data_IF_232619463777
#
_entry.id   IF_232619463777
#
_cell.length_a   1.000
_cell.length_b   1.000
_cell.length_c   1.000
_cell.angle_alpha   90.00
_cell.angle_beta   90.00
_cell.angle_gamma   90.00
#
_symmetry.space_group_name_H-M   'P 1'
#
loop_
_entity.id
_entity.type
_entity.pdbx_description
1 polymer ?
#
# COMPACT_ATOMS: atom_id res chain seq x y z
N UNK A 1 -15.82 -2.43 6.34
CA UNK A 1 -16.72 -3.05 5.24
C UNK A 1 -16.93 -3.12 3.78
N UNK A 2 -16.54 -3.59 2.92
CA UNK A 2 -17.58 -3.71 1.35
C UNK A 2 -18.03 -5.05 1.36
N UNK A 3 -18.94 -5.60 0.80
CA UNK A 3 -18.94 -6.90 0.44
C UNK A 3 -19.46 -6.82 -1.19
N UNK A 4 -18.34 -6.81 -2.07
CA UNK A 4 -18.23 -7.28 -3.75
C UNK A 4 -19.37 -8.66 -3.89
N UNK A 5 -19.87 -8.73 -4.70
CA UNK A 5 -21.10 -9.27 -4.95
C UNK A 5 -20.90 -9.83 -6.69
N UNK A 6 -20.65 -10.69 -7.57
CA UNK A 6 -20.97 -11.17 -9.05
C UNK A 6 -22.36 -11.81 -9.09
N UNK A 7 -22.84 -11.33 -10.22
CA UNK A 7 -23.78 -11.96 -11.08
C UNK A 7 -23.27 -12.84 -11.62
N UNK A 8 -24.05 -13.94 -11.56
CA UNK A 8 -23.69 -15.29 -12.46
C UNK A 8 -24.78 -16.19 -12.63
N UNK A 9 -25.36 -16.00 -14.36
CA UNK A 9 -26.27 -16.62 -14.68
C UNK A 9 -26.98 -17.91 -14.40
N UNK A 10 -25.30 -19.02 -14.48
CA UNK A 10 -25.29 -20.24 -14.51
C UNK A 10 -25.99 -21.01 -12.87
N UNK A 11 -25.94 -19.93 -11.86
CA UNK A 11 -26.02 -20.43 -10.65
C UNK A 11 -27.87 -20.08 -11.07
N UNK A 12 -28.19 -21.09 -11.24
CA UNK A 12 -29.86 -21.31 -11.44
C UNK A 12 -31.14 -21.21 -10.23
N UNK A 13 -30.46 -21.33 -8.62
CA UNK A 13 -31.19 -20.58 -7.71
C UNK A 13 -31.04 -19.41 -6.45
N UNK A 14 -29.98 -18.99 -7.16
CA UNK A 14 -29.32 -17.60 -6.44
C UNK A 14 -28.33 -17.15 -7.48
N UNK A 15 -28.55 -16.17 -8.32
CA UNK A 15 -27.76 -15.55 -9.47
C UNK A 15 -26.60 -15.01 -8.66
N UNK A 16 -26.21 -14.04 -7.61
CA UNK A 16 -25.56 -13.31 -6.97
C UNK A 16 -24.89 -13.99 -5.96
N UNK A 17 -23.61 -14.17 -6.11
CA UNK A 17 -22.49 -14.73 -5.53
C UNK A 17 -21.77 -13.91 -5.15
N UNK A 18 -21.55 -13.86 -3.44
CA UNK A 18 -20.23 -12.96 -2.70
C UNK A 18 -19.28 -13.62 -3.07
N UNK A 19 -18.07 -12.61 -3.97
CA UNK A 19 -16.80 -13.10 -4.53
C UNK A 19 -15.38 -12.93 -3.15
N UNK A 20 -15.72 -11.55 -2.67
CA UNK A 20 -14.73 -10.86 -2.30
C UNK A 20 -15.50 -9.71 -1.44
N UNK A 21 -14.13 -9.27 -0.38
CA UNK A 21 -14.20 -7.99 0.61
C UNK A 21 -13.93 -6.76 -0.07
N UNK A 22 -14.00 -5.53 0.72
CA UNK A 22 -13.61 -4.34 0.46
C UNK A 22 -13.86 -3.59 0.90
N UNK A 23 -12.45 -2.13 1.00
CA UNK A 23 -12.18 -1.20 1.89
C UNK A 23 -13.56 0.03 1.33
N UNK A 24 -13.88 0.95 2.32
CA UNK A 24 -14.28 1.68 1.71
C UNK A 24 -13.10 3.26 2.03
N UNK A 25 -12.71 3.67 1.21
CA UNK A 25 -11.62 5.13 1.29
C UNK A 25 -12.23 6.47 1.23
N UNK A 26 -13.42 6.83 0.99
CA UNK A 26 -13.95 8.32 0.88
C UNK A 26 -15.51 7.25 0.53
N UNK A 27 -16.03 8.86 -0.21
CA UNK A 27 -17.80 8.70 -0.31
C UNK A 27 -17.67 8.02 -1.96
N UNK A 28 -16.56 7.76 -2.46
CA UNK A 28 -16.74 7.45 -3.97
C UNK A 28 -15.59 6.19 -4.61
N UNK A 29 -14.76 6.18 -3.37
CA UNK A 29 -13.51 4.95 -3.63
C UNK A 29 -13.58 4.14 -2.71
N UNK A 30 -13.44 2.74 -3.48
CA UNK A 30 -13.84 1.11 -2.33
C UNK A 30 -11.95 0.85 -3.01
N UNK A 31 -11.46 0.00 -2.09
CA UNK A 31 -10.02 -0.48 -2.15
C UNK A 31 -10.21 -1.92 -1.82
N UNK A 32 -9.48 -2.86 -3.18
CA UNK A 32 -10.12 -4.39 -2.79
C UNK A 32 -8.81 -4.56 -3.78
N UNK A 33 -8.53 -6.07 -3.54
CA UNK A 33 -7.91 -6.80 -4.13
C UNK A 33 -7.98 -7.03 -6.13
N UNK A 34 -7.35 -6.73 -6.80
CA UNK A 34 -7.47 -6.96 -8.33
C UNK A 34 -7.61 -8.16 -9.02
N UNK A 35 -7.21 -9.58 -8.05
CA UNK A 35 -7.89 -11.04 -8.28
C UNK A 35 -9.51 -10.86 -8.51
N UNK A 36 -10.20 -10.54 -7.45
CA UNK A 36 -11.30 -10.41 -7.45
C UNK A 36 -12.06 -10.04 -8.37
N UNK A 37 -11.69 -8.60 -9.48
CA UNK A 37 -11.93 -8.41 -10.63
C UNK A 37 -12.24 -9.24 -11.42
N UNK A 38 -11.92 -10.63 -11.63
CA UNK A 38 -12.12 -11.36 -13.00
C UNK A 38 -12.33 -12.79 -12.70
N UNK A 39 -13.44 -12.59 -13.44
CA UNK A 39 -14.04 -14.36 -13.42
C UNK A 39 -13.56 -15.84 -13.47
N UNK A 40 -14.10 -16.64 -13.31
CA UNK A 40 -13.23 -18.41 -13.29
C UNK A 40 -12.36 -18.23 -14.48
N UNK A 41 -12.80 -17.64 -15.41
CA UNK A 41 -12.19 -17.69 -17.03
C UNK A 41 -10.63 -16.72 -17.19
N UNK A 42 -10.88 -15.69 -16.02
CA UNK A 42 -9.44 -14.51 -16.17
C UNK A 42 -10.13 -13.76 -16.87
N UNK A 43 -11.22 -13.33 -17.03
CA UNK A 43 -12.13 -12.26 -18.10
C UNK A 43 -12.28 -11.05 -16.59
N UNK A 44 -11.62 -10.29 -16.90
CA UNK A 44 -12.28 -8.86 -16.38
C UNK A 44 -14.03 -8.68 -16.10
N UNK A 45 -14.24 -8.92 -14.70
CA UNK A 45 -15.98 -8.83 -14.36
C UNK A 45 -16.30 -7.45 -15.13
N UNK A 46 -17.76 -7.22 -15.86
CA UNK A 46 -18.35 -6.47 -16.20
C UNK A 46 -19.16 -5.87 -14.57
N UNK A 47 -19.23 -4.45 -14.97
CA UNK A 47 -19.61 -3.39 -13.93
C UNK A 47 -20.97 -3.57 -13.53
N UNK A 48 -21.79 -4.29 -14.74
CA UNK A 48 -23.30 -4.56 -14.65
C UNK A 48 -23.77 -5.47 -14.04
N UNK A 49 -22.72 -6.53 -13.91
CA UNK A 49 -22.79 -7.52 -12.99
C UNK A 49 -22.22 -7.75 -11.71
N UNK A 50 -21.85 -6.26 -11.12
CA UNK A 50 -21.22 -6.55 -10.13
C UNK A 50 -21.84 -5.51 -8.99
N UNK A 51 -22.07 -5.95 -7.40
CA UNK A 51 -22.66 -4.98 -6.98
C UNK A 51 -21.85 -5.03 -5.55
N UNK A 52 -22.12 -3.85 -5.00
CA UNK A 52 -21.31 -3.43 -4.03
C UNK A 52 -22.40 -3.49 -2.89
N UNK A 53 -21.84 -3.85 -1.34
CA UNK A 53 -23.00 -3.74 -0.36
C UNK A 53 -22.08 -3.00 0.94
N UNK A 54 -22.51 -1.80 1.48
CA UNK A 54 -21.61 -1.12 2.70
C UNK A 54 -22.97 -1.32 3.87
N UNK A 55 -22.23 -1.54 4.87
CA UNK A 55 -23.36 -1.48 6.55
C UNK A 55 -23.77 -2.70 6.76
N UNK A 56 -22.89 -3.66 6.20
CA UNK A 56 -23.67 -5.05 6.25
C UNK A 56 -22.64 -5.71 7.20
N UNK A 57 -23.32 -6.51 8.23
CA UNK A 57 -22.69 -7.19 9.12
C UNK A 57 -23.56 -8.85 9.09
N UNK A 58 -24.68 -9.02 8.86
CA UNK A 58 -25.41 -9.98 8.54
C UNK A 58 -25.87 -10.57 7.36
N UNK A 59 -24.96 -11.46 6.76
CA UNK A 59 -25.07 -12.21 5.30
C UNK A 59 -26.33 -12.40 4.86
N UNK A 60 -27.11 -13.03 5.41
CA UNK A 60 -28.32 -13.55 4.98
C UNK A 60 -29.46 -12.82 5.25
N UNK A 61 -29.19 -11.29 5.88
CA UNK A 61 -30.44 -10.41 6.13
C UNK A 61 -30.24 -9.50 6.23
N UNK A 62 -30.98 -8.53 5.30
CA UNK A 62 -31.06 -7.52 4.30
C UNK A 62 -31.32 -6.28 5.54
N UNK A 63 -30.45 -5.53 6.47
CA UNK A 63 -30.03 -4.88 7.51
C UNK A 63 -30.51 -3.37 6.94
N UNK A 64 -31.01 -2.37 7.79
CA UNK A 64 -31.68 -1.05 7.88
C UNK A 64 -29.90 -0.06 7.56
N UNK A 65 -28.95 -0.67 8.66
CA UNK A 65 -27.46 0.32 8.25
C UNK A 65 -26.86 -0.49 6.70
N UNK A 66 -27.70 -1.56 5.84
CA UNK A 66 -27.23 -1.78 4.48
C UNK A 66 -27.68 -1.23 3.41
N UNK A 67 -26.62 -0.65 2.32
CA UNK A 67 -26.59 0.05 1.49
C UNK A 67 -26.11 -0.85 0.47
N UNK A 68 -26.57 -0.19 -0.57
CA UNK A 68 -25.96 -0.81 -2.32
C UNK A 68 -25.35 0.54 -3.49
N UNK A 69 -24.18 -0.10 -4.35
CA UNK A 69 -24.22 0.50 -5.50
C UNK A 69 -23.91 -0.73 -6.57
N UNK A 70 -24.14 0.12 -7.23
CA UNK A 70 -23.22 -0.67 -8.95
C UNK A 70 -21.74 -0.08 -8.88
N UNK A 71 -20.76 -0.71 -9.13
CA UNK A 71 -19.89 0.00 -9.46
C UNK A 71 -19.82 1.09 -11.19
N UNK A 72 -19.51 2.48 -10.94
CA UNK A 72 -19.67 3.04 -12.12
C UNK A 72 -18.22 2.82 -13.06
N UNK A 73 -17.07 2.19 -12.13
CA UNK A 73 -15.85 1.99 -13.05
C UNK A 73 -14.73 0.95 -12.12
N UNK A 74 -14.09 -0.10 -12.25
CA UNK A 74 -13.38 -0.63 -12.29
C UNK A 74 -12.11 -0.32 -13.14
N UNK A 75 -11.09 -0.08 -11.83
CA UNK A 75 -9.48 -0.39 -12.45
C UNK A 75 -8.89 -0.84 -11.66
N UNK A 76 -8.27 -1.73 -12.19
CA UNK A 76 -6.82 -2.64 -12.21
C UNK A 76 -5.61 -1.81 -12.16
N UNK A 77 -4.70 -2.29 -10.97
CA UNK A 77 -3.43 -1.93 -11.05
C UNK A 77 -2.87 -1.99 -12.56
N UNK A 78 -1.97 -1.09 -13.18
CA UNK A 78 -1.70 -1.75 -15.06
C UNK A 78 -0.49 -2.78 -14.75
N UNK A 79 0.27 -2.59 -13.50
CA UNK A 79 0.82 -4.18 -13.55
C UNK A 79 0.64 -5.18 -12.97
N UNK A 80 -0.80 -5.49 -12.64
CA UNK A 80 -1.13 -6.30 -11.92
C UNK A 80 -0.81 -7.66 -12.71
N UNK A 81 -0.16 -8.59 -12.03
CA UNK A 81 -0.13 -9.97 -12.76
C UNK A 81 -0.68 -11.18 -12.39
N UNK A 82 -1.62 -11.71 -13.32
CA UNK A 82 -2.60 -12.74 -12.66
C UNK A 82 -2.25 -13.94 -12.53
N UNK A 83 -0.80 -13.98 -12.25
CA UNK A 83 0.09 -15.45 -12.56
C UNK A 83 0.65 -15.52 -10.85
N UNK A 84 1.59 -14.69 -10.94
CA UNK A 84 2.03 -14.55 -9.16
C UNK A 84 1.61 -13.57 -8.42
N UNK A 85 -0.03 -12.91 -8.61
CA UNK A 85 -0.85 -12.14 -7.91
C UNK A 85 0.35 -11.27 -7.65
N UNK A 86 1.02 -10.53 -8.28
CA UNK A 86 2.28 -9.27 -8.18
C UNK A 86 1.06 -8.18 -8.11
N UNK A 87 1.48 -6.91 -7.44
CA UNK A 87 0.34 -5.78 -7.78
C UNK A 87 -1.12 -6.07 -7.39
N UNK A 88 -1.47 -6.62 -6.58
CA UNK A 88 -2.87 -7.27 -6.75
C UNK A 88 -4.00 -6.03 -6.00
N UNK A 89 -3.65 -5.53 -6.42
CA UNK A 89 -4.30 -4.19 -6.26
C UNK A 89 -5.50 -3.66 -7.31
N UNK A 90 -6.99 -3.04 -7.19
CA UNK A 90 -8.04 -2.65 -7.59
C UNK A 90 -8.30 -1.22 -6.93
N UNK A 91 -8.86 -0.16 -7.35
CA UNK A 91 -9.63 0.56 -7.24
C UNK A 91 -11.45 0.25 -7.80
N UNK A 92 -12.69 0.70 -7.24
CA UNK A 92 -13.71 0.61 -7.79
C UNK A 92 -14.25 1.97 -7.29
N UNK A 93 -14.26 2.53 -8.57
CA UNK A 93 -15.31 4.23 -8.39
C UNK A 93 -16.80 3.91 -8.54
N UNK A 94 -17.62 4.58 -7.23
CA UNK A 94 -19.26 4.53 -7.58
C UNK A 94 -19.41 6.01 -7.64
N UNK A 95 -20.74 6.11 -8.67
CA UNK A 95 -21.28 7.47 -8.72
C UNK A 95 -23.19 7.30 -9.04
N UNK A 96 -23.70 7.61 -8.58
CA UNK A 96 -23.41 8.68 -7.64
C UNK A 96 -22.66 7.99 -6.50
N UNK A 97 -22.27 9.08 -5.37
CA UNK A 97 -21.21 8.96 -4.62
C UNK A 97 -22.17 8.48 -3.26
N UNK A 98 -21.99 7.66 -2.17
CA UNK A 98 -22.41 7.63 -1.03
C UNK A 98 -23.25 8.66 -0.34
N UNK A 99 -24.19 8.08 0.46
CA UNK A 99 -25.10 10.03 0.75
C UNK A 99 -24.15 10.30 1.95
N UNK A 100 -24.58 10.08 3.18
CA UNK A 100 -24.00 10.48 3.96
C UNK A 100 -22.77 9.09 5.28
N UNK A 101 -22.31 9.31 5.89
CA UNK A 101 -21.15 8.52 6.66
C UNK A 101 -22.12 8.19 7.77
N UNK A 102 -22.25 7.20 8.01
CA UNK A 102 -23.03 6.66 9.25
C UNK A 102 -21.92 6.04 10.21
N UNK A 103 -22.62 5.31 11.19
CA UNK A 103 -21.82 4.59 12.70
C UNK A 103 -21.55 3.58 11.77
N UNK A 104 -21.99 3.10 10.88
CA UNK A 104 -21.61 1.45 10.45
C UNK A 104 -21.03 1.57 9.01
N UNK A 105 -21.24 2.97 8.19
CA UNK A 105 -20.18 3.00 7.20
C UNK A 105 -19.23 4.23 7.39
N UNK A 106 -18.50 3.96 7.43
CA UNK A 106 -17.29 4.83 7.33
C UNK A 106 -16.02 4.61 6.39
N UNK A 107 -15.11 5.68 6.06
CA UNK A 107 -14.21 5.14 5.75
C UNK A 107 -13.05 4.83 6.85
N UNK A 108 -11.76 4.07 5.70
CA UNK A 108 -10.43 3.32 6.73
C UNK A 108 -9.58 4.40 6.01
N UNK A 109 -8.50 4.83 7.44
CA UNK A 109 -7.21 5.61 6.56
C UNK A 109 -6.61 4.54 5.88
N UNK A 110 -5.18 5.16 5.16
CA UNK A 110 -4.64 4.41 4.35
C UNK A 110 -2.99 4.43 5.45
N UNK A 111 -2.41 3.16 6.26
CA UNK A 111 -1.24 3.89 6.85
C UNK A 111 0.04 4.82 5.55
N UNK A 112 0.51 5.46 6.20
CA UNK A 112 1.84 6.12 5.45
C UNK A 112 3.02 5.06 5.74
N UNK A 113 3.52 5.78 4.23
CA UNK A 113 4.74 4.70 4.19
C UNK A 113 6.12 4.35 5.70
N UNK A 114 5.97 5.74 6.39
CA UNK A 114 6.83 5.84 7.55
C UNK A 114 6.09 4.97 8.55
N UNK A 115 4.83 4.92 8.75
CA UNK A 115 3.94 4.03 9.70
C UNK A 115 4.23 2.26 9.28
N UNK A 116 4.22 1.93 8.04
CA UNK A 116 3.74 0.75 7.09
C UNK A 116 5.56 0.03 7.93
N UNK A 117 6.85 0.73 7.41
CA UNK A 117 8.18 0.27 7.62
C UNK A 117 8.06 -0.04 8.98
N UNK A 118 8.08 0.76 9.68
CA UNK A 118 8.08 0.81 11.24
C UNK A 118 7.29 -0.34 11.37
N UNK A 119 6.33 -0.70 11.33
CA UNK A 119 5.26 -2.02 12.09
C UNK A 119 5.65 -2.92 10.96
N UNK A 120 6.15 -3.26 10.03
CA UNK A 120 7.00 -4.03 9.50
C UNK A 120 8.19 -4.46 10.09
N UNK A 121 9.21 -3.39 10.33
CA UNK A 121 10.48 -3.47 10.75
C UNK A 121 10.22 -4.07 12.26
N UNK A 122 9.19 -3.05 13.64
CA UNK A 122 8.88 -3.72 14.79
C UNK A 122 8.57 -5.20 14.78
N UNK A 123 7.45 -5.90 13.61
CA UNK A 123 7.77 -7.06 14.19
C UNK A 123 8.68 -8.28 14.32
N UNK A 124 10.19 -8.04 14.20
CA UNK A 124 11.30 -8.97 14.65
C UNK A 124 11.30 -8.81 15.94
N UNK A 125 10.73 -7.59 16.67
CA UNK A 125 10.86 -7.50 18.11
C UNK A 125 9.79 -7.51 19.23
N UNK A 126 8.71 -6.80 18.98
CA UNK A 126 7.71 -6.61 19.51
C UNK A 126 5.99 -7.71 19.15
N UNK A 127 6.64 -8.48 18.00
CA UNK A 127 5.16 -8.70 17.75
C UNK A 127 4.14 -8.03 17.76
N UNK A 128 4.05 -7.12 16.46
CA UNK A 128 3.05 -6.29 15.68
C UNK A 128 1.37 -7.03 15.16
N UNK A 129 0.81 -6.89 15.87
CA UNK A 129 -0.64 -7.51 15.33
C UNK A 129 -1.45 -6.38 15.05
N UNK A 130 -1.94 -7.01 13.13
CA UNK A 130 -3.13 -6.47 12.93
C UNK A 130 -4.12 -7.35 13.04
N UNK A 131 -5.57 -6.46 12.48
CA UNK A 131 -6.77 -7.55 12.64
C UNK A 131 -7.63 -7.53 10.83
N UNK A 132 -7.77 -8.61 9.91
CA UNK A 132 -8.51 -8.85 9.28
C UNK A 132 -9.82 -9.38 9.77
N UNK A 133 -11.03 -8.59 8.70
CA UNK A 133 -12.27 -8.40 9.04
C UNK A 133 -13.27 -8.77 7.90
N UNK A 134 -13.55 -9.79 8.39
CA UNK A 134 -14.91 -10.18 7.19
C UNK A 134 -16.02 -11.53 6.99
N UNK A 135 -16.12 -11.80 5.88
CA UNK A 135 -17.13 -13.46 5.96
C UNK A 135 -16.40 -14.46 5.40
N UNK A 136 -15.61 -14.02 5.38
CA UNK A 136 -14.68 -15.77 4.88
C UNK A 136 -14.65 -17.04 5.22
N UNK A 137 -15.04 -18.09 4.73
CA UNK A 137 -14.93 -19.31 5.64
C UNK A 137 -13.22 -19.76 6.36
N UNK A 138 -14.03 -20.16 7.39
CA UNK A 138 -13.31 -20.61 8.68
C UNK A 138 -12.34 -21.78 8.59
N UNK A 139 -12.39 -22.33 7.42
CA UNK A 139 -12.18 -24.08 7.07
C UNK A 139 -12.29 -24.18 5.70
N UNK A 140 -10.96 -24.86 4.80
CA UNK A 140 -10.50 -24.69 3.67
C UNK A 140 -11.56 -24.92 2.55
N UNK A 141 -12.75 -26.08 3.43
CA UNK A 141 -14.32 -26.14 2.42
C UNK A 141 -15.36 -26.09 3.48
N UNK A 142 -15.49 -25.14 4.29
CA UNK A 142 -16.32 -24.21 5.15
C UNK A 142 -17.11 -23.48 4.10
N UNK A 143 -18.75 -23.45 5.00
CA UNK A 143 -19.08 -22.21 4.29
C UNK A 143 -19.24 -20.77 4.85
N UNK A 144 -19.48 -19.99 3.78
CA UNK A 144 -18.91 -17.97 4.63
C UNK A 144 -19.73 -18.30 5.82
N UNK A 145 -19.06 -17.23 6.50
CA UNK A 145 -19.92 -16.82 7.93
C UNK A 145 -21.06 -16.14 7.56
N UNK A 146 -21.98 -16.37 8.19
CA UNK A 146 -23.47 -15.28 8.61
C UNK A 146 -23.25 -14.33 8.43
N UNK A 147 -22.48 -14.02 10.02
CA UNK A 147 -21.63 -12.88 10.46
C UNK A 147 -20.57 -12.13 10.53
N UNK A 148 -20.63 -11.26 10.19
CA UNK A 148 -18.95 -10.57 9.61
C UNK A 148 -17.78 -11.13 11.43
N UNK A 149 -16.53 -11.28 10.74
CA UNK A 149 -15.47 -12.25 12.24
C UNK A 149 -14.67 -11.45 11.94
N UNK A 150 -13.95 -11.13 13.28
CA UNK A 150 -12.29 -10.42 12.87
C UNK A 150 -11.61 -11.60 13.55
N UNK A 151 -10.19 -11.28 13.09
CA UNK A 151 -9.17 -12.04 13.15
C UNK A 151 -8.09 -11.44 13.68
N UNK A 152 -7.20 -11.58 14.55
CA UNK A 152 -6.45 -10.85 14.79
C UNK A 152 -4.64 -11.53 15.10
N UNK A 153 -3.94 -11.05 13.70
CA UNK A 153 -2.78 -12.06 13.02
C UNK A 153 -1.18 -11.22 13.22
N UNK A 154 -0.23 -11.51 13.87
CA UNK A 154 0.94 -10.68 14.08
C UNK A 154 1.39 -10.88 12.42
N UNK A 155 2.23 -9.57 12.21
CA UNK A 155 3.38 -9.60 10.82
C UNK A 155 4.32 -10.64 11.25
N UNK A 156 4.85 -11.38 9.98
CA UNK A 156 5.94 -12.03 10.04
C UNK A 156 7.05 -11.90 9.65
N UNK A 157 8.06 -11.97 10.09
CA UNK A 157 9.30 -11.52 8.97
C UNK A 157 9.28 -11.76 7.73
N UNK A 158 9.73 -11.07 6.79
CA UNK A 158 10.15 -11.18 5.28
C UNK A 158 10.93 -12.24 5.08
N UNK A 159 11.87 -12.63 5.64
CA UNK A 159 12.32 -14.19 5.55
C UNK A 159 11.58 -15.34 5.56
N UNK A 160 11.17 -15.37 6.50
CA UNK A 160 10.20 -16.16 7.16
C UNK A 160 9.00 -16.27 6.22
N UNK A 161 8.49 -14.72 5.78
CA UNK A 161 7.31 -15.54 4.19
C UNK A 161 7.92 -15.97 3.12
N UNK A 162 9.22 -15.52 2.95
CA UNK A 162 9.68 -15.60 1.61
C UNK A 162 10.35 -17.40 1.47
N UNK A 163 10.70 -18.14 2.65
CA UNK A 163 10.79 -19.43 2.77
C UNK A 163 9.84 -20.16 2.42
N UNK A 164 8.42 -19.67 3.63
CA UNK A 164 7.15 -20.09 3.62
C UNK A 164 6.51 -20.25 2.04
N UNK A 165 7.10 -19.79 1.17
CA UNK A 165 6.58 -19.89 0.09
C UNK A 165 6.45 -21.39 -0.87
N UNK A 166 5.74 -21.83 -1.01
CA UNK A 166 6.09 -23.24 -2.17
C UNK A 166 6.05 -22.76 -3.76
N UNK A 167 7.13 -23.43 -4.46
CA UNK A 167 7.68 -23.50 -5.44
C UNK A 167 6.54 -23.03 -6.45
N UNK A 168 5.17 -23.82 -6.35
CA UNK A 168 4.00 -23.91 -6.81
C UNK A 168 2.85 -22.47 -6.61
N UNK A 169 2.87 -21.62 -5.31
CA UNK A 169 1.85 -20.81 -4.90
C UNK A 169 2.64 -19.42 -5.50
N UNK A 170 3.59 -19.28 -6.03
CA UNK A 170 4.07 -17.99 -6.78
C UNK A 170 5.37 -17.50 -6.41
N UNK A 171 5.77 -16.00 -6.69
CA UNK A 171 6.65 -15.30 -6.25
C UNK A 171 6.14 -14.41 -5.05
N UNK A 172 6.98 -14.80 -3.78
CA UNK A 172 7.26 -13.21 -3.03
C UNK A 172 8.12 -11.90 -3.43
N UNK A 173 6.94 -10.71 -3.53
CA UNK A 173 7.53 -9.55 -4.00
C UNK A 173 7.94 -8.28 -2.68
N UNK A 174 8.24 -7.45 -3.20
CA UNK A 174 8.46 -5.99 -2.18
C UNK A 174 7.00 -5.64 -2.32
N UNK A 175 6.02 -6.16 -3.03
CA UNK A 175 4.93 -5.36 -2.92
C UNK A 175 4.08 -6.12 -1.59
N UNK A 176 4.62 -6.99 -1.11
CA UNK A 176 3.41 -7.85 -0.26
C UNK A 176 4.36 -8.16 1.12
N UNK A 177 3.59 -8.33 2.04
CA UNK A 177 3.89 -9.21 3.62
C UNK A 177 2.98 -9.96 3.45
N UNK A 178 3.45 -11.05 4.89
CA UNK A 178 2.59 -11.76 5.45
C UNK A 178 2.33 -11.79 7.08
N UNK A 179 1.34 -12.39 7.13
CA UNK A 179 0.66 -12.48 8.65
C UNK A 179 0.04 -13.41 9.11
N UNK A 180 0.06 -14.08 10.44
CA UNK A 180 -0.52 -15.31 10.79
C UNK A 180 0.39 -15.93 11.90
N UNK A 181 0.13 -17.07 12.11
CA UNK A 181 1.09 -17.66 13.49
C UNK A 181 1.25 -19.09 12.98
N UNK A 182 2.81 -19.54 13.09
CA UNK A 182 3.04 -20.66 13.00
C UNK A 182 2.59 -21.59 12.91
N UNK A 183 1.73 -21.92 14.41
CA UNK A 183 0.54 -22.82 15.16
C UNK A 183 -0.47 -22.47 14.13
N UNK A 184 -1.41 -23.59 13.91
CA UNK A 184 -2.48 -24.25 13.31
C UNK A 184 -3.44 -23.02 14.78
N UNK A 185 -3.96 -22.16 14.90
CA UNK A 185 -4.43 -21.75 16.04
C UNK A 185 -5.43 -20.50 15.47
N UNK A 186 -5.17 -19.62 14.70
CA UNK A 186 -5.70 -19.08 13.95
C UNK A 186 -5.28 -18.37 12.54
N UNK A 187 -5.97 -18.35 11.50
CA UNK A 187 -6.06 -17.65 10.52
C UNK A 187 -7.19 -16.76 9.44
N UNK A 188 -6.35 -16.31 8.18
CA UNK A 188 -7.90 -15.55 7.89
C UNK A 188 -7.47 -16.72 6.36
N UNK A 189 -8.69 -16.92 5.90
CA UNK A 189 -9.48 -18.11 4.90
C UNK A 189 -10.07 -17.90 3.69
N UNK A 190 -10.65 -18.21 2.96
CA UNK A 190 -11.26 -17.95 1.91
C UNK A 190 -12.67 -17.16 1.36
N UNK A 191 -12.63 -15.51 1.15
CA UNK A 191 -13.71 -15.18 0.84
C UNK A 191 -13.45 -13.81 1.79
N UNK A 192 -12.50 -13.94 2.37
CA UNK A 192 -12.11 -12.30 3.00
C UNK A 192 -11.71 -11.97 1.77
N UNK A 193 -11.02 -12.17 0.98
CA UNK A 193 -9.96 -11.75 -0.50
C UNK A 193 -10.50 -10.29 -0.93
N UNK A 194 -9.63 -9.68 -1.22
CA UNK A 194 -9.64 -7.92 -1.03
C UNK A 194 -10.24 -7.05 -0.21
N UNK A 195 -10.14 -7.85 1.52
CA UNK A 195 -10.53 -6.64 2.84
C UNK A 195 -9.28 -6.22 2.95
N UNK A 196 -9.40 -5.73 4.22
CA UNK A 196 -8.50 -5.11 4.99
C UNK A 196 -7.57 -6.25 6.23
N UNK A 197 -6.53 -5.74 5.90
CA UNK A 197 -5.64 -5.89 7.10
C UNK A 197 -5.59 -4.48 7.52
N UNK A 198 -5.45 -4.10 9.00
CA UNK A 198 -6.04 -2.50 9.27
C UNK A 198 -5.22 -3.04 10.92
N UNK A 199 -4.85 -1.93 11.28
CA UNK A 199 -4.29 -1.86 12.83
C UNK A 199 -5.04 -0.50 13.59
N UNK A 200 -5.55 -0.67 14.95
CA UNK A 200 -5.72 0.48 15.58
C UNK A 200 -4.54 1.36 15.88
N UNK A 201 -4.63 2.44 15.57
CA UNK A 201 -3.09 3.46 16.22
C UNK A 201 -3.87 3.85 17.12
N UNK A 202 -2.28 4.67 18.19
CA UNK A 202 -2.61 5.59 19.14
C UNK A 202 -3.84 6.79 19.02
N UNK A 203 -3.87 7.38 17.84
CA UNK A 203 -4.82 8.36 17.81
C UNK A 203 -6.06 7.60 17.74
N UNK A 204 -6.68 6.49 18.02
CA UNK A 204 -7.89 6.25 18.17
C UNK A 204 -8.40 5.46 16.51
N UNK A 205 -7.68 5.75 15.50
CA UNK A 205 -8.14 5.56 14.18
C UNK A 205 -8.09 4.19 13.93
N UNK A 206 -8.22 3.46 13.01
CA UNK A 206 -8.03 2.45 12.11
C UNK A 206 -7.38 2.92 10.33
N UNK A 207 -5.80 2.21 10.84
CA UNK A 207 -5.06 2.30 9.49
C UNK A 207 -5.15 0.98 8.74
N UNK A 208 -5.19 0.88 7.50
CA UNK A 208 -5.20 -0.33 6.31
C UNK A 208 -3.58 -0.63 6.09
N UNK A 209 -3.37 -1.24 6.56
CA UNK A 209 -1.88 -1.91 6.27
C UNK A 209 -1.96 -2.38 4.57
N UNK A 210 -2.66 -3.38 4.44
CA UNK A 210 -2.59 -4.47 4.04
C UNK A 210 -3.79 -4.80 2.97
N UNK A 211 -4.07 -5.65 2.03
CA UNK A 211 -5.72 -6.19 0.86
C UNK A 211 -4.94 -7.48 1.12
N UNK A 212 -6.18 -8.05 1.82
CA UNK A 212 -6.22 -9.56 1.74
C UNK A 212 -5.60 -9.79 0.08
N UNK A 213 -4.52 -10.86 -0.53
CA UNK A 213 -4.40 -11.52 -1.68
C UNK A 213 -4.74 -12.88 -1.88
N UNK A 214 -3.60 -13.52 -1.00
CA UNK A 214 -3.58 -14.86 -1.19
C UNK A 214 -2.76 -15.88 -0.07
N UNK A 215 -3.12 -17.10 -0.34
CA UNK A 215 -2.15 -17.75 1.00
C UNK A 215 -3.39 -18.95 0.95
N UNK A 216 -2.81 -20.20 1.70
CA UNK A 216 -3.31 -21.49 1.93
C UNK A 216 -3.77 -22.37 3.42
N UNK A 217 -3.59 -20.23 4.18
CA UNK A 217 -4.19 -20.02 5.52
C UNK A 217 -5.24 -20.12 6.54
N UNK A 218 -5.53 -21.82 5.89
CA UNK A 218 -7.28 -22.41 6.86
C UNK A 218 -6.95 -23.19 7.83
N UNK A 219 -5.91 -22.79 8.64
CA UNK A 219 -5.61 -23.18 9.43
C UNK A 219 -4.12 -24.19 9.64
N UNK A 220 -3.71 -24.42 8.41
CA UNK A 220 -2.74 -24.87 8.28
C UNK A 220 -1.02 -24.30 8.83
N UNK A 221 -0.65 -25.84 9.74
CA UNK A 221 0.98 -25.34 10.44
C UNK A 221 1.80 -24.64 9.34
N UNK A 222 2.89 -23.71 9.52
CA UNK A 222 3.79 -22.97 8.67
C UNK A 222 3.74 -22.58 7.22
N UNK A 223 2.00 -22.25 7.30
CA UNK A 223 1.42 -21.53 6.42
C UNK A 223 0.69 -20.15 6.40
N UNK A 224 1.07 -19.30 5.88
CA UNK A 224 1.02 -17.86 6.07
C UNK A 224 -0.48 -17.07 5.31
N UNK A 225 -1.20 -16.19 6.08
CA UNK A 225 -1.48 -15.34 4.82
C UNK A 225 -0.75 -14.27 3.96
N UNK A 226 -1.23 -13.85 2.95
CA UNK A 226 -0.63 -13.20 1.81
C UNK A 226 -1.06 -11.78 1.65
N UNK A 227 -0.66 -10.84 1.81
CA UNK A 227 -1.01 -8.88 1.78
C UNK A 227 -0.81 -8.28 0.78
N UNK A 228 -1.38 -7.25 -0.12
CA UNK A 228 -0.54 -6.77 -0.69
C UNK A 228 -0.15 -4.80 0.48
N UNK A 229 0.93 -5.28 0.21
CA UNK A 229 1.24 -3.63 0.81
C UNK A 229 0.37 -2.14 0.62
N UNK A 230 -0.44 -1.67 1.11
CA UNK A 230 -1.06 -0.61 0.48
C UNK A 230 -0.26 0.51 0.15
N UNK A 231 0.84 0.62 1.16
CA UNK A 231 2.13 1.82 1.47
C UNK A 231 2.73 1.96 0.12
N UNK A 232 2.34 1.16 -0.65
CA UNK A 232 3.49 1.15 -2.12
C UNK A 232 2.92 1.56 -2.91
N UNK A 233 1.59 1.73 -2.67
CA UNK A 233 0.52 2.21 -3.90
C UNK A 233 -0.14 3.87 -3.65
N UNK A 234 0.60 4.47 -2.79
CA UNK A 234 -0.29 5.60 -2.40
C UNK A 234 0.21 6.76 -3.55
N UNK A 235 0.85 6.29 -4.29
CA UNK A 235 0.98 7.28 -5.59
C UNK A 235 0.47 6.78 -6.18
N UNK A 236 0.52 5.70 -6.90
CA UNK A 236 -0.72 4.85 -7.43
C UNK A 236 -2.14 5.47 -7.31
N UNK A 237 -2.46 5.36 -6.34
CA UNK A 237 -3.86 5.91 -5.74
C UNK A 237 -3.93 7.45 -6.24
N UNK A 238 -3.35 8.18 -5.60
CA UNK A 238 -3.15 9.65 -5.78
C UNK A 238 -3.08 9.82 -7.37
N UNK A 239 -2.39 8.97 -8.46
CA UNK A 239 -2.48 9.28 -9.86
C UNK A 239 -4.04 8.87 -10.49
N UNK A 240 -4.84 8.50 -9.71
CA UNK A 240 -6.13 8.45 -10.12
C UNK A 240 -7.49 9.11 -9.29
N UNK A 241 -6.78 10.25 -8.22
CA UNK A 241 -6.84 11.53 -8.23
C UNK A 241 -8.06 10.83 -6.45
N UNK A 242 -7.40 9.78 -6.23
CA UNK A 242 -7.86 8.99 -4.56
C UNK A 242 -8.02 9.95 -3.47
N UNK A 243 -8.29 11.17 -2.87
CA UNK A 243 -8.15 12.10 -1.62
C UNK A 243 -7.92 10.45 -0.79
N UNK A 244 -6.76 10.48 -0.42
CA UNK A 244 -6.46 9.58 0.83
C UNK A 244 -6.82 11.03 2.07
N UNK A 245 -7.64 10.47 3.07
CA UNK A 245 -7.46 11.05 4.33
C UNK A 245 -5.79 10.36 5.13
N UNK A 246 -5.29 11.34 5.07
CA UNK A 246 -4.34 11.20 5.94
C UNK A 246 -4.46 12.49 7.31
N UNK A 247 -4.67 11.49 8.20
CA UNK A 247 -4.15 12.32 9.45
C UNK A 247 -3.00 13.36 9.72
N UNK A 248 -2.86 14.21 9.16
CA UNK A 248 -1.60 15.31 9.82
C UNK A 248 -0.95 14.93 11.05
N UNK A 249 -1.58 14.87 12.41
CA UNK A 249 -1.19 13.68 13.40
C UNK A 249 -0.44 12.77 13.17
N UNK A 250 -0.64 12.16 12.47
CA UNK A 250 0.28 10.52 12.40
C UNK A 250 1.49 10.81 11.79
N UNK A 251 1.84 11.99 10.79
CA UNK A 251 3.09 12.36 10.99
C UNK A 251 3.77 12.79 11.80
N UNK A 252 3.15 14.06 12.26
CA UNK A 252 3.57 14.88 13.71
C UNK A 252 4.22 13.75 14.91
N UNK A 253 3.29 13.18 15.12
CA UNK A 253 3.71 12.54 16.69
C UNK A 253 4.72 11.45 16.31
N UNK A 254 5.23 10.76 15.24
CA UNK A 254 5.70 10.12 14.95
C UNK A 254 7.15 10.91 14.62
N UNK A 255 7.13 12.04 14.16
CA UNK A 255 8.50 12.74 13.97
C UNK A 255 8.92 13.90 15.80
N UNK A 256 7.95 13.40 16.72
CA UNK A 256 8.41 13.81 18.17
C UNK A 256 9.92 13.38 19.01
N UNK A 257 10.83 13.24 17.72
CA UNK A 257 12.21 13.55 18.35
C UNK A 257 13.30 15.37 18.02
N UNK A 258 12.09 16.04 17.99
CA UNK A 258 12.53 16.86 17.99
C UNK A 258 12.48 17.60 16.42
N UNK A 259 12.21 19.04 16.16
CA UNK A 259 11.72 19.57 15.00
C UNK A 259 12.76 19.69 14.01
N UNK A 260 12.09 18.89 12.91
CA UNK A 260 13.00 19.09 11.69
C UNK A 260 12.15 19.68 10.57
N UNK A 261 12.90 21.08 10.50
CA UNK A 261 12.16 21.44 9.34
C UNK A 261 12.08 21.56 7.77
N UNK A 262 11.10 20.88 7.07
CA UNK A 262 11.34 20.16 6.08
C UNK A 262 11.59 21.78 4.91
N UNK A 263 12.90 21.76 4.40
CA UNK A 263 13.30 22.41 3.60
C UNK A 263 12.81 22.16 2.20
N UNK A 264 11.98 22.68 1.27
CA UNK A 264 11.90 22.10 -0.01
C UNK A 264 12.37 23.65 -0.95
N UNK A 265 13.12 22.74 -1.69
CA UNK A 265 13.79 24.11 -3.00
C UNK A 265 13.82 23.04 -4.12
N UNK A 266 13.49 24.03 -5.40
CA UNK A 266 13.67 23.64 -6.53
C UNK A 266 15.19 23.88 -7.39
N UNK A 267 15.85 22.88 -7.65
CA UNK A 267 17.17 22.81 -8.20
C UNK A 267 17.00 22.96 -9.69
N UNK A 268 17.46 23.71 -10.71
CA UNK A 268 17.43 23.81 -11.66
C UNK A 268 18.77 23.61 -12.45
N UNK A 269 19.52 22.36 -12.61
CA UNK A 269 20.66 22.36 -13.44
C UNK A 269 22.03 22.27 -13.09
N UNK A 270 23.30 21.41 -12.73
CA UNK A 270 23.22 20.47 -12.22
C UNK A 270 24.25 20.95 -10.89
N UNK A 271 23.58 20.96 -9.67
CA UNK A 271 23.86 21.13 -8.49
C UNK A 271 24.80 19.94 -7.65
N UNK A 272 25.21 19.89 -6.43
CA UNK A 272 25.81 18.85 -5.39
C UNK A 272 24.91 18.93 -4.59
N UNK A 273 24.08 18.51 -4.51
CA UNK A 273 23.08 18.26 -2.78
C UNK A 273 23.86 17.63 -1.77
N UNK A 274 24.50 18.06 -0.71
CA UNK A 274 25.07 17.00 0.39
C UNK A 274 24.18 17.08 1.47
N UNK A 275 23.41 15.87 2.35
CA UNK A 275 22.09 16.18 3.12
C UNK A 275 23.19 15.20 4.33
N UNK A 276 22.95 15.41 5.69
CA UNK A 276 23.25 14.78 6.38
C UNK A 276 22.94 13.38 7.00
N UNK A 277 23.77 12.83 7.29
CA UNK A 277 23.62 11.12 7.62
C UNK A 277 22.57 10.78 8.42
N UNK A 278 21.55 9.75 7.97
CA UNK A 278 20.11 10.07 8.74
C UNK A 278 19.53 10.47 7.76
N UNK A 279 19.60 11.46 7.22
CA UNK A 279 18.16 12.20 6.35
C UNK A 279 17.67 11.54 5.30
N UNK A 280 16.37 11.58 5.07
CA UNK A 280 15.19 11.14 4.63
C UNK A 280 15.07 11.45 3.15
N UNK A 281 15.62 11.23 2.06
CA UNK A 281 15.27 12.21 1.01
C UNK A 281 14.19 11.85 0.45
N UNK A 282 13.02 12.38 -0.25
CA UNK A 282 12.10 11.89 -1.17
C UNK A 282 12.66 13.39 -2.39
N UNK A 283 11.82 12.19 -3.44
CA UNK A 283 12.39 13.09 -5.01
C UNK A 283 11.41 13.20 -5.77
N UNK A 284 10.47 14.03 -6.07
CA UNK A 284 10.00 14.28 -6.90
C UNK A 284 9.88 14.93 -8.50
N UNK A 285 9.65 14.28 -9.26
CA UNK A 285 9.43 14.76 -10.65
C UNK A 285 8.46 14.97 -11.11
N UNK A 286 8.12 16.30 -11.57
CA UNK A 286 7.38 17.22 -12.35
C UNK A 286 7.43 17.17 -14.21
N UNK A 287 6.91 16.68 -14.75
CA UNK A 287 7.49 16.60 -16.33
C UNK A 287 7.71 17.80 -17.22
N UNK A 288 8.34 18.05 -17.50
CA UNK A 288 8.52 19.44 -18.81
C UNK A 288 9.55 18.58 -19.89
N UNK A 289 9.47 18.76 -21.01
CA UNK A 289 10.52 18.51 -22.52
C UNK A 289 12.17 18.51 -22.21
N UNK A 290 12.73 17.13 -22.51
CA UNK A 290 14.29 17.04 -22.58
C UNK A 290 14.64 15.78 -21.10
N UNK A 291 15.65 15.08 -21.54
CA UNK A 291 16.37 13.98 -20.48
C UNK A 291 16.88 14.30 -19.25
N UNK A 292 16.79 13.46 -18.00
CA UNK A 292 17.66 13.82 -17.19
C UNK A 292 17.92 12.14 -16.28
N UNK A 293 19.28 12.25 -15.67
CA UNK A 293 19.50 11.06 -14.91
C UNK A 293 20.09 11.68 -13.39
N UNK A 294 19.38 10.12 -12.19
CA UNK A 294 19.71 10.81 -10.87
C UNK A 294 20.52 9.51 -10.60
N UNK A 295 21.98 10.11 -9.86
CA UNK A 295 23.30 9.20 -9.81
C UNK A 295 23.02 9.49 -8.04
N UNK A 296 23.19 8.33 -7.35
CA UNK A 296 23.29 8.71 -5.73
C UNK A 296 24.95 8.08 -5.23
N UNK A 297 25.87 8.58 -4.56
CA UNK A 297 26.87 7.89 -3.95
C UNK A 297 27.02 8.11 -2.61
N UNK A 298 27.77 6.55 -1.98
CA UNK A 298 28.15 6.93 -0.52
C UNK A 298 29.16 6.97 -0.96
N UNK A 299 29.74 8.32 -0.18
CA UNK A 299 30.91 8.73 0.13
C UNK A 299 31.47 8.95 -2.10
N UNK A 300 32.67 8.01 -2.15
CA UNK A 300 33.17 8.20 -3.45
C UNK A 300 32.75 6.97 -4.14
N UNK A 301 31.81 6.06 -3.87
CA UNK A 301 31.50 4.86 -4.44
C UNK A 301 30.23 5.14 -4.93
N UNK A 302 30.24 4.87 -5.94
CA UNK A 302 28.77 4.57 -6.70
C UNK A 302 27.80 3.55 -6.34
N UNK A 303 26.38 4.17 -5.68
CA UNK A 303 25.42 3.23 -5.33
C UNK A 303 24.81 2.62 -6.22
N UNK A 304 23.74 1.85 -6.69
CA UNK A 304 22.72 1.20 -7.68
C UNK A 304 22.14 2.32 -8.23
N UNK A 305 22.38 2.61 -9.38
CA UNK A 305 21.08 3.28 -10.26
C UNK A 305 19.49 3.47 -9.68
N UNK A 306 19.33 4.08 -9.19
CA UNK A 306 17.61 3.80 -8.97
C UNK A 306 17.36 4.27 -10.27
N UNK A 307 17.04 4.82 -10.55
CA UNK A 307 16.05 5.35 -12.11
C UNK A 307 16.88 5.40 -13.79
N UNK A 308 16.97 5.12 -14.70
CA UNK A 308 17.85 5.01 -15.77
C UNK A 308 16.98 6.16 -16.65
N UNK A 309 16.01 6.79 -16.79
CA UNK A 309 15.39 7.46 -17.85
C UNK A 309 14.35 8.09 -17.71
N UNK A 310 14.06 9.45 -17.06
CA UNK A 310 13.07 10.53 -16.80
C UNK A 310 13.36 11.62 -17.73
N UNK A 311 12.53 11.71 -18.17
CA UNK A 311 12.21 13.70 -19.01
C UNK A 311 12.70 14.73 -17.80
N UNK A 312 13.55 15.43 -17.30
CA UNK A 312 14.07 16.74 -16.59
C UNK A 312 13.37 16.75 -15.44
N UNK A 313 13.84 16.50 -14.32
CA UNK A 313 13.07 16.35 -12.93
C UNK A 313 12.87 17.81 -12.67
N UNK A 314 12.59 18.37 -11.74
CA UNK A 314 12.38 19.16 -10.64
C UNK A 314 12.55 18.18 -9.09
N UNK A 315 13.80 18.27 -8.39
CA UNK A 315 14.06 17.62 -7.56
C UNK A 315 13.64 18.72 -6.14
N UNK A 316 12.35 17.97 -5.67
CA UNK A 316 12.03 18.71 -4.55
C UNK A 316 12.77 17.61 -3.31
N UNK A 317 13.83 18.00 -2.45
CA UNK A 317 14.56 17.16 -1.60
C UNK A 317 13.66 17.99 -0.26
N UNK A 318 13.15 17.18 0.32
CA UNK A 318 12.81 17.42 1.68
C UNK A 318 14.17 16.82 2.81
N UNK A 319 14.68 17.30 3.55
CA UNK A 319 15.79 17.23 4.49
C UNK A 319 15.19 17.79 6.09
N UNK A 320 15.47 16.43 6.75
CA UNK A 320 14.86 16.89 8.15
C UNK A 320 16.09 17.00 9.12
N UNK A 321 16.46 18.24 9.69
CA UNK A 321 17.86 18.85 10.60
C UNK A 321 17.19 18.89 11.80
N UNK A 322 17.39 18.07 12.48
CA UNK A 322 17.79 18.11 14.25
C UNK A 322 18.37 19.35 14.62
N UNK A 323 17.20 19.87 15.85
CA UNK A 323 17.52 21.34 16.17
C UNK A 323 18.88 22.00 16.68
N UNK A 324 20.05 21.67 16.45
CA UNK A 324 21.37 21.91 17.18
C UNK A 324 22.70 22.89 16.10
N UNK A 325 21.56 23.04 14.69
CA UNK A 325 22.48 23.84 13.99
C UNK A 325 22.21 24.84 13.57
N UNK A 326 22.73 25.95 13.73
CA UNK A 326 22.49 27.32 13.87
C UNK A 326 23.32 27.59 11.61
N UNK A 327 22.07 27.69 11.03
CA UNK A 327 22.16 28.38 9.64
C UNK A 327 22.48 30.04 9.52
N UNK A 328 23.72 30.29 9.20
CA UNK A 328 23.96 31.18 8.67
C UNK A 328 24.24 31.16 7.47
N UNK A 329 23.29 32.24 6.05
CA UNK A 329 23.44 31.61 4.78
C UNK A 329 24.65 32.81 4.69
N UNK A 330 25.73 32.85 3.48
CA UNK A 330 25.82 33.18 2.36
C UNK A 330 27.40 32.42 1.59
N UNK A 331 27.11 32.43 0.13
CA UNK A 331 27.80 32.12 -0.54
C UNK A 331 29.17 31.68 0.05
N UNK A 332 29.85 30.54 -0.81
CA UNK A 332 31.36 30.82 -1.41
C UNK A 332 32.34 29.59 -0.11
N UNK A 333 32.96 28.54 -0.65
CA UNK A 333 34.17 27.95 0.05
C UNK A 333 33.82 27.27 0.88
N UNK A 334 34.46 25.93 0.49
CA UNK A 334 34.75 24.74 1.94
C UNK A 334 35.54 24.91 3.07
N UNK A 335 35.12 24.14 4.15
CA UNK A 335 35.74 23.67 4.99
C UNK A 335 34.77 23.91 6.19
N UNK A 336 34.87 23.31 7.53
CA UNK A 336 35.36 22.22 7.82
C UNK A 336 34.76 21.79 9.10
N UNK A 337 34.33 20.32 9.08
CA UNK A 337 34.26 20.01 10.32
C UNK A 337 34.46 18.19 10.27
N UNK A 338 35.00 17.64 11.88
CA UNK A 338 36.19 16.53 11.87
C UNK A 338 34.89 15.42 11.36
N UNK A 339 35.63 14.43 11.23
CA UNK A 339 35.28 12.61 11.53
C UNK A 339 33.45 12.78 11.48
N UNK A 340 32.70 12.20 10.66
CA UNK A 340 31.93 11.12 10.07
C UNK A 340 31.53 11.18 8.83
N UNK A 341 31.51 9.73 8.62
CA UNK A 341 31.08 9.40 6.84
C UNK A 341 30.09 10.83 6.23
N UNK A 342 30.85 11.03 4.96
CA UNK A 342 30.09 11.78 3.87
C UNK A 342 29.40 11.17 2.66
N UNK A 343 27.94 11.69 3.13
CA UNK A 343 27.50 11.04 1.52
C UNK A 343 27.23 12.67 0.41
N UNK A 344 27.63 12.72 -0.99
CA UNK A 344 27.73 13.28 -1.81
C UNK A 344 27.08 12.79 -3.02
N UNK A 345 25.89 13.70 -3.35
CA UNK A 345 24.75 13.83 -4.27
C UNK A 345 25.43 14.62 -5.78
N UNK A 346 25.58 13.85 -7.27
CA UNK A 346 26.14 14.86 -8.14
C UNK A 346 24.84 14.62 -8.91
N UNK A 347 24.59 15.88 -9.71
CA UNK A 347 23.86 15.73 -10.91
C UNK A 347 24.94 16.38 -12.00
N UNK A 348 25.12 14.97 -13.22
CA UNK A 348 25.29 14.25 -14.32
C UNK A 348 24.79 15.20 -15.70
N UNK A 349 25.48 15.98 -16.59
CA UNK A 349 24.70 15.84 -18.09
C UNK A 349 25.17 14.53 -18.53
N UNK A 350 24.59 13.93 -19.38
CA UNK A 350 24.82 12.86 -19.76
C UNK A 350 25.51 12.86 -21.36
N UNK A 351 26.43 11.97 -21.48
CA UNK A 351 27.46 12.09 -22.39
C UNK A 351 26.65 12.14 -23.91
N UNK A 352 27.29 12.91 -24.73
CA UNK A 352 26.44 12.98 -25.85
C UNK A 352 27.74 11.68 -26.60
N UNK A 353 26.91 10.38 -27.27
CA UNK A 353 27.42 9.62 -28.02
C UNK A 353 27.64 10.36 -29.13
N UNK A 354 29.09 10.98 -29.22
CA UNK A 354 29.75 11.12 -30.93
C UNK A 354 30.40 9.88 -31.63
N UNK A 355 29.57 9.59 -32.71
CA UNK A 355 29.84 9.19 -33.89
C UNK A 355 30.46 9.68 -34.15
N UNK A 356 32.02 8.63 -34.33
CA UNK A 356 33.13 8.43 -34.99
C UNK A 356 32.82 7.95 -36.12
N UNK A 357 33.40 8.41 -36.94
CA UNK A 357 33.59 7.68 -38.30
C UNK A 357 34.42 6.37 -38.49
#
# INVERSE_FOLDING_TARGET
MVRIWEYRPENARDPWTFICGATLLDQRWILTAAHCMFDKNKNLIKKENMNLFFGDHDSNEREESEKSRQPAEIIVHEDYNKINLDNDIALIRIDPPLWEFTPYIRPICLAPWGLSSRLMETSIHERTTGRVTGWGQETFSGPTNRFMKEVELPIVDRHICEESVHEKEGEFTDSMFCAGYHSPLRDACRGDSGGPFAFRHDDGRWYQLGIVSWGVGCNKVGEYGFYTTVSRYLHWLRSKNVTVAYSPNVERRFNESRHSEALAFTERSPSILTVAAGSVVDLECVPNRDDASVQWFIGNRPGNMLLSTYRKCIVRIHVLIPNSTRWVGNNTHIWSMQRHVREIWRVMPTPHQTNIS
#
